data_IF_050107016370
#
_entry.id   IF_050107016370
#
_cell.length_a   1.000
_cell.length_b   1.000
_cell.length_c   1.000
_cell.angle_alpha   90.00
_cell.angle_beta   90.00
_cell.angle_gamma   90.00
#
_symmetry.space_group_name_H-M   'P 1'
#
loop_
_entity.id
_entity.type
_entity.pdbx_description
1 polymer ?
#
# COMPACT_ATOMS: atom_id res chain seq x y z
N UNK A 1 13.49 -5.99 -14.91
CA UNK A 1 11.92 -6.43 -13.69
C UNK A 1 11.04 -5.90 -14.81
N UNK A 2 10.48 -7.21 -14.61
CA UNK A 2 8.96 -7.75 -15.74
C UNK A 2 7.68 -6.59 -14.74
N UNK A 3 7.03 -5.80 -16.00
CA UNK A 3 6.49 -4.65 -15.33
C UNK A 3 5.20 -5.22 -14.98
N UNK A 4 4.61 -6.71 -15.29
CA UNK A 4 3.90 -7.65 -14.71
C UNK A 4 3.60 -7.98 -13.18
N UNK A 5 4.95 -7.89 -12.56
CA UNK A 5 5.40 -8.33 -11.21
C UNK A 5 5.09 -7.17 -10.48
N UNK A 6 5.35 -5.86 -11.06
CA UNK A 6 5.49 -4.21 -10.67
C UNK A 6 3.59 -4.24 -9.80
N UNK A 7 2.82 -4.38 -11.10
CA UNK A 7 1.66 -4.49 -11.01
C UNK A 7 0.56 -5.52 -10.45
N UNK A 8 1.26 -6.76 -10.13
CA UNK A 8 0.67 -7.72 -9.31
C UNK A 8 1.32 -7.47 -7.40
N UNK A 9 2.46 -6.83 -7.29
CA UNK A 9 3.01 -6.31 -6.10
C UNK A 9 1.90 -4.97 -5.57
N UNK A 10 2.07 -4.29 -6.42
CA UNK A 10 0.91 -3.06 -6.42
C UNK A 10 -0.63 -2.98 -5.80
N UNK A 11 -0.75 -4.26 -6.96
CA UNK A 11 -2.67 -4.51 -6.10
C UNK A 11 -1.90 -4.96 -4.91
N UNK A 12 -1.38 -5.85 -4.53
CA UNK A 12 -1.44 -6.46 -3.04
C UNK A 12 -1.89 -5.63 -2.35
N UNK A 13 -0.13 -4.41 -2.28
CA UNK A 13 -0.08 -3.34 -1.34
C UNK A 13 -1.33 -2.17 -1.46
N UNK A 14 -2.33 -2.22 -2.71
CA UNK A 14 -3.65 -1.21 -2.88
C UNK A 14 -4.35 -1.68 -2.14
N UNK A 15 -4.67 -3.21 -1.93
CA UNK A 15 -5.55 -4.28 -1.37
C UNK A 15 -5.29 -4.08 0.10
N UNK A 16 -4.68 -4.14 0.79
CA UNK A 16 -3.93 -4.23 2.07
C UNK A 16 -3.80 -2.53 2.57
N UNK A 17 -3.38 -1.43 1.41
CA UNK A 17 -3.91 -0.25 2.22
C UNK A 17 -5.30 -0.08 2.22
N UNK A 18 -6.17 -0.37 1.28
CA UNK A 18 -7.55 0.39 1.38
C UNK A 18 -7.98 -0.66 2.61
N UNK A 19 -7.75 -1.52 3.04
CA UNK A 19 -8.19 -1.77 4.43
C UNK A 19 -7.66 -1.30 5.73
N UNK A 20 -6.34 -0.93 5.59
CA UNK A 20 -5.97 -0.05 6.95
C UNK A 20 -6.44 1.41 6.49
N UNK A 21 -6.67 1.89 5.81
CA UNK A 21 -6.79 3.06 5.47
C UNK A 21 -8.43 3.26 5.02
N UNK A 22 -9.13 2.40 5.02
CA UNK A 22 -10.71 2.35 4.97
C UNK A 22 -11.41 3.98 4.09
N UNK A 23 -10.40 4.68 4.54
CA UNK A 23 -11.02 5.86 3.70
C UNK A 23 -9.84 6.19 2.26
N UNK A 24 -9.08 5.44 1.85
CA UNK A 24 -8.56 5.47 0.70
C UNK A 24 -9.77 5.29 -0.51
N UNK A 25 -10.39 6.35 -0.98
CA UNK A 25 -10.99 6.23 -2.36
C UNK A 25 -10.54 5.66 -3.44
N UNK A 26 -10.96 5.10 -4.29
CA UNK A 26 -10.58 4.27 -5.30
C UNK A 26 -9.78 5.51 -6.50
N UNK A 27 -9.96 6.58 -6.45
CA UNK A 27 -9.16 7.84 -7.08
C UNK A 27 -8.08 7.96 -6.91
N UNK A 28 -7.31 8.17 -5.30
CA UNK A 28 -6.38 7.95 -4.64
C UNK A 28 -5.56 6.36 -5.45
N UNK A 29 -5.88 5.29 -5.02
CA UNK A 29 -5.60 4.39 -5.59
C UNK A 29 -5.06 4.61 -7.02
N UNK A 30 -5.72 4.92 -7.94
CA UNK A 30 -5.68 5.09 -9.74
C UNK A 30 -4.28 6.23 -9.59
N UNK A 31 -4.37 7.20 -8.60
CA UNK A 31 -3.37 8.18 -8.88
C UNK A 31 -2.09 7.32 -8.81
N UNK A 32 -1.83 6.45 -7.59
CA UNK A 32 -0.72 5.36 -7.56
C UNK A 32 -0.47 4.43 -8.16
N UNK A 33 -1.62 4.24 -9.11
CA UNK A 33 -1.39 2.81 -9.98
C UNK A 33 -0.02 3.25 -10.88
N UNK A 34 0.34 1.83 -10.90
CA UNK A 34 1.68 1.38 -11.19
C UNK A 34 3.05 1.88 -10.17
N UNK A 35 2.70 2.39 -9.32
CA UNK A 35 4.32 2.76 -8.36
C UNK A 35 3.46 2.72 -6.96
N UNK A 36 3.95 1.86 -6.16
CA UNK A 36 3.51 1.66 -4.93
C UNK A 36 4.27 2.82 -3.89
N UNK A 37 5.35 3.39 -4.61
CA UNK A 37 6.21 4.82 -3.68
C UNK A 37 4.65 6.01 -3.88
N UNK A 38 4.46 6.11 -5.20
CA UNK A 38 3.36 7.08 -4.94
C UNK A 38 1.72 6.74 -3.99
N UNK A 39 1.73 5.56 -3.93
CA UNK A 39 0.43 5.50 -2.98
C UNK A 39 1.23 5.59 -1.20
N UNK A 40 2.26 5.39 -1.01
CA UNK A 40 2.97 5.93 0.02
C UNK A 40 2.50 7.42 0.70
N UNK A 41 3.18 7.98 -0.96
CA UNK A 41 3.06 9.68 -0.36
C UNK A 41 1.63 10.02 -0.41
N UNK A 42 0.31 9.70 -0.86
CA UNK A 42 -0.63 10.30 -1.21
C UNK A 42 -1.60 9.72 0.26
N UNK A 43 -1.03 8.69 0.69
CA UNK A 43 -1.26 8.28 2.13
C UNK A 43 -0.97 9.21 3.28
N UNK A 44 0.29 9.56 2.96
CA UNK A 44 1.67 10.70 3.62
C UNK A 44 0.90 12.06 3.78
N UNK A 45 0.19 12.45 2.52
CA UNK A 45 -0.48 13.51 2.28
C UNK A 45 -1.73 13.43 2.95
N UNK A 46 -2.91 12.57 3.01
CA UNK A 46 -3.88 12.48 3.60
C UNK A 46 -3.93 12.14 4.61
N UNK A 47 -3.28 11.76 5.12
CA UNK A 47 -2.82 11.12 7.04
C UNK A 47 -1.98 11.05 7.32
N UNK A 48 -1.04 11.81 7.22
CA UNK A 48 0.19 12.27 7.85
C UNK A 48 0.90 11.56 8.14
N UNK A 49 0.75 9.98 7.64
CA UNK A 49 1.35 8.77 8.23
C UNK A 49 3.03 8.59 7.18
N UNK A 50 4.23 8.58 7.75
CA UNK A 50 5.27 8.79 6.98
C UNK A 50 5.43 7.36 6.45
N UNK A 51 6.18 7.46 5.43
CA UNK A 51 6.39 6.18 4.38
C UNK A 51 6.66 4.48 4.92
N UNK A 52 7.56 4.83 6.34
CA UNK A 52 7.70 3.56 7.27
C UNK A 52 6.67 2.90 8.08
N UNK A 53 5.44 3.95 8.36
CA UNK A 53 4.66 3.52 9.43
C UNK A 53 3.56 2.60 8.19
N UNK A 54 3.38 3.64 7.22
CA UNK A 54 2.75 2.69 6.05
C UNK A 54 2.88 1.50 5.82
N UNK A 55 4.45 1.22 5.42
CA UNK A 55 5.01 0.14 5.03
C UNK A 55 4.50 -1.25 5.95
N UNK A 56 5.47 -0.46 7.33
CA UNK A 56 5.17 -1.10 8.69
C UNK A 56 3.44 -1.83 8.73
N UNK A 57 2.65 -0.73 9.01
CA UNK A 57 0.96 -1.38 9.18
C UNK A 57 0.78 -1.98 7.52
N UNK A 58 1.21 -2.23 6.31
CA UNK A 58 1.01 -3.08 5.40
C UNK A 58 2.14 -4.23 5.44
N UNK A 59 2.80 -4.43 6.19
CA UNK A 59 3.65 -5.76 6.12
C UNK A 59 2.85 -6.13 7.40
N UNK A 60 2.64 -5.85 8.28
CA UNK A 60 1.66 -6.62 9.71
C UNK A 60 0.40 -7.12 9.09
N UNK A 61 0.21 -6.97 7.83
CA UNK A 61 -1.24 -7.66 7.22
C UNK A 61 -0.37 -8.32 6.68
N UNK A 62 1.04 -8.71 6.04
CA UNK A 62 1.29 -9.88 4.96
C UNK A 62 1.77 -11.25 6.10
N UNK A 63 2.07 -10.53 7.49
CA UNK A 63 2.01 -11.81 8.29
C UNK A 63 0.99 -12.62 8.92
N UNK A 64 0.96 -13.94 8.31
CA UNK A 64 0.14 -14.95 9.25
C UNK A 64 1.56 -14.95 10.50
N UNK A 65 0.78 -15.01 11.98
CA UNK A 65 1.78 -15.23 12.44
C UNK A 65 1.46 -16.75 12.41
N UNK A 66 2.88 -17.34 11.85
CA UNK A 66 3.73 -18.30 12.40
C UNK A 66 4.88 -18.16 12.75
N UNK A 67 4.97 -17.73 14.30
CA UNK A 67 6.53 -17.98 15.12
C UNK A 67 6.60 -19.50 14.92
N UNK A 68 7.97 -19.69 14.64
CA UNK A 68 8.43 -21.35 15.00
C UNK A 68 9.01 -20.98 16.34
#
# INVERSE_FOLDING_TARGET
MNQDQIQGHFNQIKGKAKRIWGELTDDDCRRAEGSADKLYGIIQERFGDSKEAVKRRIDALELPRNPN
#
